data_IF_941580944554
#
_entry.id   IF_941580944554
#
_cell.length_a   1.000
_cell.length_b   1.000
_cell.length_c   1.000
_cell.angle_alpha   90.00
_cell.angle_beta   90.00
_cell.angle_gamma   90.00
#
_symmetry.space_group_name_H-M   'P 1'
#
loop_
_entity.id
_entity.type
_entity.pdbx_description
1 polymer ?
#
# COMPACT_ATOMS: atom_id res chain seq x y z
N UNK A 1 20.73 0.66 -17.65
CA UNK A 1 21.39 1.72 -16.62
C UNK A 1 21.69 0.84 -15.32
N UNK A 2 22.76 1.10 -15.11
CA UNK A 2 22.92 0.41 -13.71
C UNK A 2 22.43 1.79 -12.99
N UNK A 3 21.70 1.54 -12.23
CA UNK A 3 21.46 2.04 -11.07
C UNK A 3 22.13 2.17 -9.26
N UNK A 4 22.60 2.97 -8.84
CA UNK A 4 23.49 2.86 -7.58
C UNK A 4 22.17 2.45 -7.15
N UNK A 5 22.72 2.11 -5.30
CA UNK A 5 21.88 1.69 -4.33
C UNK A 5 21.42 2.77 -3.80
N UNK A 6 20.41 3.80 -3.87
CA UNK A 6 19.95 4.86 -2.97
C UNK A 6 19.87 4.46 -1.49
N UNK A 7 19.22 3.21 -1.51
CA UNK A 7 19.22 3.08 0.67
C UNK A 7 19.33 1.72 0.48
N UNK A 8 20.25 1.35 1.27
CA UNK A 8 21.14 -0.13 1.95
C UNK A 8 19.92 -0.36 2.10
N UNK A 9 20.50 -1.75 2.64
CA UNK A 9 19.47 -3.27 3.52
C UNK A 9 20.20 -2.49 4.86
N UNK A 10 21.53 -1.98 5.36
CA UNK A 10 21.49 -1.96 6.56
C UNK A 10 20.80 -0.36 7.07
N UNK A 11 20.68 0.32 5.88
CA UNK A 11 20.24 1.33 7.10
C UNK A 11 18.57 1.49 6.74
N UNK A 12 18.17 0.22 6.17
CA UNK A 12 16.19 -0.37 6.22
C UNK A 12 16.33 -0.81 7.88
N UNK A 13 17.57 -1.76 8.62
CA UNK A 13 17.69 -2.07 9.38
C UNK A 13 17.95 -1.32 10.51
N UNK A 14 18.49 -0.74 10.17
CA UNK A 14 18.70 0.78 11.32
C UNK A 14 17.61 1.30 11.51
N UNK A 15 16.87 1.66 10.81
CA UNK A 15 15.50 2.66 11.16
C UNK A 15 14.21 1.72 10.92
N UNK A 16 14.36 0.27 10.89
CA UNK A 16 13.29 -0.49 11.51
C UNK A 16 13.89 -0.85 13.43
N UNK A 17 15.39 -0.80 13.37
CA UNK A 17 15.58 -0.93 14.92
C UNK A 17 15.38 0.15 15.84
N UNK A 18 15.49 1.69 14.56
CA UNK A 18 15.21 2.49 15.83
C UNK A 18 14.11 3.35 15.97
N UNK A 19 12.64 2.71 14.89
CA UNK A 19 11.35 3.02 15.31
C UNK A 19 10.75 1.35 16.11
N UNK A 20 11.70 0.60 16.38
CA UNK A 20 11.24 -0.19 17.08
C UNK A 20 10.22 -1.51 16.72
N UNK A 21 10.18 -1.76 15.23
CA UNK A 21 9.57 -2.31 14.45
C UNK A 21 9.96 -3.62 13.89
N UNK A 22 9.35 -4.66 13.14
CA UNK A 22 10.33 -5.65 12.27
C UNK A 22 11.46 -5.44 11.31
N UNK A 23 11.88 -6.17 11.20
CA UNK A 23 13.00 -5.45 10.29
C UNK A 23 12.34 -5.93 9.12
N UNK A 24 11.81 -4.63 8.38
CA UNK A 24 11.00 -4.98 6.91
C UNK A 24 12.13 -5.25 5.41
N UNK A 25 13.36 -5.57 6.21
CA UNK A 25 14.17 -6.26 5.16
C UNK A 25 13.69 -7.60 4.99
N UNK A 26 13.08 -8.31 5.77
CA UNK A 26 12.77 -9.88 5.98
C UNK A 26 11.51 -10.16 5.49
N UNK A 27 10.58 -8.91 5.63
CA UNK A 27 9.17 -9.18 5.36
C UNK A 27 9.13 -10.42 3.87
N UNK A 28 8.55 -11.38 4.20
CA UNK A 28 7.91 -12.11 3.06
C UNK A 28 6.41 -12.09 2.39
N UNK A 29 5.84 -11.23 3.09
CA UNK A 29 4.43 -10.53 2.63
C UNK A 29 4.15 -9.07 3.20
N UNK A 30 3.57 -8.59 2.48
CA UNK A 30 3.42 -7.02 2.28
C UNK A 30 2.26 -6.25 3.64
N UNK A 31 1.95 -7.58 4.74
CA UNK A 31 1.20 -7.31 6.35
C UNK A 31 2.18 -6.82 6.90
N UNK A 32 1.66 -5.12 7.58
CA UNK A 32 2.14 -4.55 8.29
C UNK A 32 1.00 -4.39 9.61
N UNK A 33 1.56 -4.31 11.15
CA UNK A 33 0.53 -4.51 12.33
C UNK A 33 0.00 -3.11 11.98
N UNK A 34 -0.93 -2.70 13.05
CA UNK A 34 -1.33 -1.60 13.17
C UNK A 34 -0.50 -1.31 14.66
N UNK A 35 0.22 -1.22 14.90
CA UNK A 35 1.02 -0.71 15.92
C UNK A 35 2.21 -0.30 15.21
N UNK A 36 2.51 -0.78 14.26
CA UNK A 36 3.93 -0.41 13.10
C UNK A 36 3.51 0.25 12.24
N UNK A 37 2.11 0.50 12.14
CA UNK A 37 1.72 1.64 11.35
C UNK A 37 1.69 2.78 11.90
N UNK A 38 1.08 2.48 13.14
CA UNK A 38 0.72 4.18 14.26
C UNK A 38 2.18 5.10 14.43
N UNK A 39 3.51 3.90 14.81
CA UNK A 39 4.58 4.48 14.80
C UNK A 39 5.38 5.55 13.40
N UNK A 40 5.00 4.75 11.99
CA UNK A 40 5.25 5.11 11.39
C UNK A 40 4.46 6.65 11.14
N UNK A 41 3.26 6.51 11.11
CA UNK A 41 2.37 7.55 10.98
C UNK A 41 2.95 8.91 11.79
N UNK A 42 3.16 8.81 13.15
CA UNK A 42 3.38 9.57 13.82
C UNK A 42 5.06 10.42 13.14
N UNK A 43 5.29 9.56 12.65
CA UNK A 43 6.72 9.97 11.60
C UNK A 43 6.68 10.69 10.88
N UNK A 44 5.43 10.31 9.92
CA UNK A 44 5.90 10.82 8.70
C UNK A 44 4.38 12.30 8.42
N UNK A 45 3.43 12.07 9.21
CA UNK A 45 2.28 13.07 9.16
C UNK A 45 2.84 14.62 10.25
N UNK A 46 3.55 14.90 9.53
CA UNK A 46 3.57 16.39 10.53
C UNK A 46 3.02 17.41 10.61
N UNK A 47 1.97 17.51 9.03
CA UNK A 47 1.37 18.57 9.04
C UNK A 47 -0.51 18.16 9.95
N UNK A 48 -0.19 16.93 10.66
CA UNK A 48 -1.47 16.47 11.61
C UNK A 48 -2.65 16.19 10.93
N UNK A 49 -2.55 16.04 9.26
CA UNK A 49 -3.82 15.19 8.38
C UNK A 49 -4.75 14.04 9.16
N UNK A 50 -6.07 14.23 9.17
CA UNK A 50 -6.86 13.80 10.03
C UNK A 50 -6.89 12.21 9.42
N UNK A 51 -5.41 11.29 9.08
CA UNK A 51 -5.54 9.73 8.40
C UNK A 51 -5.99 9.09 9.53
N UNK A 52 -7.52 8.44 9.10
CA UNK A 52 -7.66 6.72 9.72
C UNK A 52 -6.39 5.72 10.06
N UNK A 53 -6.15 5.07 10.73
CA UNK A 53 -4.57 4.17 10.71
C UNK A 53 -5.27 3.04 10.08
N UNK A 54 -6.69 2.63 9.97
CA UNK A 54 -6.80 1.71 9.05
C UNK A 54 -6.27 2.00 7.30
N UNK A 55 -6.52 3.30 6.98
CA UNK A 55 -6.28 3.56 6.06
C UNK A 55 -4.60 3.50 5.51
N UNK A 56 -4.54 4.34 6.56
CA UNK A 56 -2.53 3.92 6.28
C UNK A 56 -1.62 3.09 6.73
N UNK A 57 -2.52 2.06 7.38
CA UNK A 57 -2.24 0.12 7.34
C UNK A 57 -2.19 -0.47 5.50
N UNK A 58 -3.80 0.25 5.19
CA UNK A 58 -4.03 -0.73 3.72
C UNK A 58 -2.72 0.25 2.89
N UNK A 59 -2.95 1.45 2.98
CA UNK A 59 -1.53 2.14 1.65
C UNK A 59 -0.21 1.17 2.19
N UNK A 60 -0.06 1.57 3.38
CA UNK A 60 1.54 0.61 3.44
C UNK A 60 1.48 -0.86 3.45
N UNK A 61 0.72 -1.28 3.15
CA UNK A 61 0.29 -2.97 2.69
C UNK A 61 1.03 -3.05 0.56
N UNK A 62 0.51 -2.06 0.38
CA UNK A 62 0.07 -1.84 -0.65
C UNK A 62 1.15 -1.23 -1.44
N UNK A 63 2.00 -0.32 -0.94
CA UNK A 63 3.72 -0.05 -1.75
C UNK A 63 4.10 -1.42 -1.20
N UNK A 64 3.91 -1.80 0.54
CA UNK A 64 5.30 -2.71 0.20
C UNK A 64 4.76 -4.12 -0.80
N UNK A 65 3.41 -4.64 -0.93
CA UNK A 65 3.56 -5.53 -2.07
C UNK A 65 4.46 -5.11 -3.30
N UNK A 66 4.55 -4.17 -4.06
CA UNK A 66 5.33 -4.28 -5.27
C UNK A 66 6.93 -4.65 -4.81
N UNK A 67 7.75 -3.77 -3.48
CA UNK A 67 8.61 -4.01 -3.15
C UNK A 67 8.79 -5.65 -2.81
N UNK A 68 8.04 -6.46 -2.38
CA UNK A 68 8.05 -7.63 -1.91
C UNK A 68 7.79 -9.07 -3.27
N UNK A 69 7.34 -8.44 -3.92
CA UNK A 69 6.85 -9.11 -5.33
C UNK A 69 7.43 -8.57 -6.36
N UNK A 70 7.91 -7.43 -6.47
CA UNK A 70 8.82 -7.10 -8.02
C UNK A 70 10.16 -6.37 -7.48
N UNK A 71 10.73 -7.42 -7.41
CA UNK A 71 12.21 -7.44 -6.88
C UNK A 71 13.01 -6.21 -7.47
N UNK A 72 12.80 -6.57 -9.05
CA UNK A 72 13.43 -5.26 -10.62
C UNK A 72 13.21 -3.99 -9.84
N UNK A 73 11.79 -3.55 -9.51
CA UNK A 73 11.00 -2.36 -9.32
C UNK A 73 11.16 -1.79 -7.52
N UNK A 74 11.66 -2.49 -7.12
CA UNK A 74 12.13 -2.51 -5.53
C UNK A 74 13.23 -1.47 -5.44
N UNK A 75 13.36 0.21 -5.14
CA UNK A 75 13.53 1.07 -5.28
C UNK A 75 14.48 1.42 -3.85
N UNK A 76 13.45 1.19 -2.59
CA UNK A 76 13.53 1.75 -1.39
C UNK A 76 14.27 0.61 -0.12
N UNK A 77 13.91 -0.65 -0.87
CA UNK A 77 14.76 -2.01 0.19
C UNK A 77 13.99 -1.97 1.42
N UNK A 78 12.21 -1.46 1.04
CA UNK A 78 11.11 -1.54 2.10
C UNK A 78 11.32 -0.59 3.26
N UNK A 79 11.81 0.48 2.95
CA UNK A 79 12.32 1.58 3.97
C UNK A 79 11.33 1.92 4.84
N UNK A 80 10.88 1.64 5.60
CA UNK A 80 9.33 1.98 6.71
C UNK A 80 8.85 3.55 6.49
N UNK A 81 9.97 4.30 6.67
CA UNK A 81 9.51 6.01 6.50
C UNK A 81 9.31 6.23 4.92
N UNK A 82 10.35 5.77 4.15
CA UNK A 82 10.22 6.18 2.43
C UNK A 82 8.61 5.54 2.12
N UNK A 83 8.31 3.84 2.61
CA UNK A 83 6.78 3.55 2.27
C UNK A 83 5.94 4.65 2.56
N UNK A 84 5.86 4.71 3.99
CA UNK A 84 5.01 5.61 4.94
C UNK A 84 4.96 7.33 4.14
N UNK A 85 6.11 8.08 3.58
CA UNK A 85 5.70 8.76 2.96
C UNK A 85 5.06 8.91 1.88
N UNK A 86 5.40 7.45 0.89
CA UNK A 86 4.77 7.58 -0.48
C UNK A 86 3.46 7.45 -0.31
N UNK A 87 2.57 6.61 0.73
CA UNK A 87 1.34 6.76 1.22
C UNK A 87 0.91 8.13 1.80
N UNK A 88 1.32 8.81 2.44
CA UNK A 88 1.03 10.28 2.81
C UNK A 88 1.03 11.21 1.56
N UNK A 89 1.83 11.03 0.93
CA UNK A 89 1.78 11.41 -1.02
C UNK A 89 0.30 10.90 -1.51
N UNK A 90 0.15 9.74 -1.11
CA UNK A 90 -1.39 9.48 -2.17
C UNK A 90 -2.49 10.08 -0.94
N UNK A 91 -2.59 9.80 0.26
CA UNK A 91 -3.80 10.76 1.01
C UNK A 91 -3.79 11.87 0.69
N UNK A 92 -2.59 12.82 0.24
CA UNK A 92 -2.67 14.21 0.50
C UNK A 92 -3.30 14.83 -1.08
N UNK A 93 -3.86 13.06 -1.77
CA UNK A 93 -4.32 14.07 -3.24
C UNK A 93 -5.62 13.77 -3.00
N UNK A 94 -6.00 12.53 -1.90
CA UNK A 94 -7.11 12.23 -1.93
C UNK A 94 -7.65 11.21 -0.80
N UNK A 95 -8.14 11.17 -0.02
CA UNK A 95 -8.20 10.21 1.22
C UNK A 95 -8.97 8.86 1.26
N UNK A 96 -9.49 8.68 -0.21
CA UNK A 96 -9.37 7.38 -0.80
C UNK A 96 -9.44 6.83 -2.44
N UNK A 97 -7.99 7.30 -1.64
CA UNK A 97 -6.96 6.66 -3.07
C UNK A 97 -6.86 5.72 -3.31
N UNK A 98 -6.61 4.48 -1.51
CA UNK A 98 -6.37 3.51 -2.04
C UNK A 98 -7.41 2.67 -1.91
N UNK A 99 -8.47 3.29 -1.90
CA UNK A 99 -10.20 2.53 -2.31
C UNK A 99 -10.33 2.77 -3.92
N UNK A 100 -9.98 3.89 -4.23
CA UNK A 100 -9.57 4.13 -6.15
C UNK A 100 -8.82 3.16 -6.66
N UNK A 101 -8.03 2.74 -6.01
CA UNK A 101 -6.71 1.95 -6.41
C UNK A 101 -7.20 0.47 -6.75
N UNK A 102 -7.38 0.10 -5.92
CA UNK A 102 -7.96 -1.22 -5.51
C UNK A 102 -9.04 -1.69 -6.85
N UNK A 103 -10.03 -0.46 -7.01
CA UNK A 103 -11.25 -0.46 -8.24
C UNK A 103 -9.97 -1.18 -9.26
N UNK A 104 -9.42 0.17 -9.31
CA UNK A 104 -8.51 0.23 -10.57
C UNK A 104 -8.09 -1.21 -11.25
N UNK A 105 -7.07 -1.79 -10.08
CA UNK A 105 -6.48 -3.11 -10.04
C UNK A 105 -7.32 -4.32 -10.13
N UNK A 106 -8.06 -4.18 -9.58
CA UNK A 106 -9.78 -5.21 -9.52
C UNK A 106 -10.00 -5.20 -11.17
N UNK A 107 -10.09 -4.24 -11.85
CA UNK A 107 -10.68 -3.84 -13.01
C UNK A 107 -9.57 -5.07 -14.19
N UNK A 108 -8.27 -4.46 -13.71
CA UNK A 108 -6.94 -4.93 -14.78
C UNK A 108 -7.33 -6.34 -14.25
N UNK A 109 -7.36 -7.57 -13.27
CA UNK A 109 -7.11 -8.53 -13.12
C UNK A 109 -8.53 -9.11 -13.74
N UNK A 110 -9.95 -8.63 -13.75
CA UNK A 110 -10.85 -8.94 -14.57
C UNK A 110 -10.97 -8.88 -15.69
N UNK A 111 -9.99 -8.20 -16.57
CA UNK A 111 -9.79 -8.31 -17.79
C UNK A 111 -8.80 -9.20 -18.23
N UNK A 112 -8.11 -9.46 -17.37
CA UNK A 112 -6.90 -11.00 -17.73
C UNK A 112 -7.67 -11.68 -17.91
N UNK A 113 -8.60 -11.69 -16.70
CA UNK A 113 -9.14 -13.57 -15.85
C UNK A 113 -10.46 -13.96 -17.89
N UNK A 114 -11.28 -12.17 -18.01
CA UNK A 114 -11.43 -12.69 -19.61
C UNK A 114 -11.19 -13.13 -20.39
N UNK A 115 -9.69 -12.64 -20.77
CA UNK A 115 -8.72 -12.47 -21.93
C UNK A 115 -8.58 -13.97 -21.65
N UNK A 116 -8.12 -14.24 -20.89
CA UNK A 116 -7.58 -15.74 -20.55
C UNK A 116 -8.90 -16.64 -20.68
N UNK A 117 -10.36 -16.47 -20.39
CA UNK A 117 -11.26 -17.14 -21.19
C UNK A 117 -11.46 -17.80 -19.80
N UNK A 118 -11.42 -17.63 -18.53
CA UNK A 118 -11.44 -18.21 -17.13
C UNK A 118 -12.43 -17.87 -16.50
N UNK A 119 -13.11 -18.33 -16.76
CA UNK A 119 -14.95 -18.04 -16.35
C UNK A 119 -14.90 -18.10 -14.72
N UNK A 120 -14.26 -18.71 -14.32
CA UNK A 120 -14.22 -19.36 -12.55
C UNK A 120 -13.43 -17.82 -12.09
N UNK A 121 -12.58 -17.06 -12.79
CA UNK A 121 -11.90 -16.77 -12.50
C UNK A 121 -11.82 -15.40 -12.17
N UNK A 122 -12.76 -14.79 -13.27
CA UNK A 122 -13.42 -13.65 -13.83
C UNK A 122 -15.19 -13.86 -13.07
N UNK A 123 -15.49 -14.50 -12.14
CA UNK A 123 -16.49 -14.85 -11.70
C UNK A 123 -16.27 -14.00 -10.30
N UNK A 124 -14.98 -15.03 -9.68
CA UNK A 124 -14.29 -14.39 -8.65
C UNK A 124 -13.54 -13.01 -8.30
N UNK A 125 -12.92 -12.23 -9.29
CA UNK A 125 -12.58 -11.25 -9.53
C UNK A 125 -13.50 -9.93 -9.62
N UNK A 126 -15.00 -9.92 -10.47
CA UNK A 126 -16.07 -9.27 -10.66
C UNK A 126 -16.66 -9.28 -8.76
N UNK A 127 -16.67 -10.21 -8.75
CA UNK A 127 -17.57 -10.49 -6.81
C UNK A 127 -16.23 -9.50 -5.88
N UNK A 128 -14.83 -9.86 -6.24
CA UNK A 128 -14.64 -8.54 -5.46
C UNK A 128 -13.99 -7.14 -6.22
N UNK A 129 -14.48 -6.90 -7.36
CA UNK A 129 -14.68 -5.77 -7.55
C UNK A 129 -15.78 -5.19 -7.18
N UNK A 130 -16.92 -5.66 -7.01
CA UNK A 130 -18.46 -4.81 -6.51
C UNK A 130 -18.09 -4.51 -4.72
N UNK A 131 -16.91 -5.19 -4.44
CA UNK A 131 -16.86 -4.97 -2.79
C UNK A 131 -16.03 -3.69 -2.88
N UNK A 132 -15.17 -3.71 -4.02
CA UNK A 132 -14.09 -2.49 -4.11
C UNK A 132 -14.96 -1.46 -4.05
N UNK A 133 -16.00 -1.92 -4.84
CA UNK A 133 -16.87 -0.38 -5.62
C UNK A 133 -17.80 0.18 -4.69
N UNK A 134 -18.01 -0.90 -3.73
CA UNK A 134 -18.88 -0.40 -2.57
C UNK A 134 -18.24 0.28 -1.34
N UNK A 135 -17.21 -0.58 -1.29
CA UNK A 135 -16.23 0.12 0.01
C UNK A 135 -15.65 1.91 -0.68
N UNK A 136 -15.26 1.87 -2.25
CA UNK A 136 -15.24 3.31 -2.34
C UNK A 136 -16.35 4.27 -2.76
N UNK A 137 -17.42 3.62 -2.73
CA UNK A 137 -18.84 4.79 -2.86
C UNK A 137 -18.90 4.90 -1.47
N UNK A 138 -18.96 4.13 -0.19
CA UNK A 138 -18.64 4.51 1.06
C UNK A 138 -17.91 5.45 2.00
N UNK A 139 -16.55 5.15 1.14
CA UNK A 139 -15.68 6.27 1.55
C UNK A 139 -15.60 7.67 0.80
N UNK A 140 -16.50 7.30 -0.42
CA UNK A 140 -17.07 9.20 -1.19
C UNK A 140 -18.48 9.46 -0.39
N UNK A 141 -18.95 9.02 -0.13
CA UNK A 141 -20.40 9.36 0.74
C UNK A 141 -19.79 9.78 1.93
N UNK A 142 -19.03 9.50 2.76
CA UNK A 142 -18.33 10.72 4.33
C UNK A 142 -17.34 11.28 4.08
N UNK A 143 -17.41 11.92 2.31
CA UNK A 143 -16.72 13.58 2.41
C UNK A 143 -18.21 14.29 1.84
N UNK A 144 -19.37 13.61 1.47
CA UNK A 144 -20.27 14.80 0.98
C UNK A 144 -21.13 14.90 1.99
N UNK A 145 -21.32 16.60 1.94
CA UNK A 145 -21.63 16.74 3.04
C UNK A 145 -22.91 16.67 3.30
#
# INVERSE_FOLDING_TARGET
MKLPVYVTVEEVQRVCKELNIRDWTQLTDARVTPEEARVILEEVNTEGMPIPLVDFVTGLEVELEHGTRFQDANVTNNHPILTGKIVLAHLKETMDYYQRLDVAELEGDLLKAMAAKDANKAAQKYRKLLKAKLALAEAESRELP
#
